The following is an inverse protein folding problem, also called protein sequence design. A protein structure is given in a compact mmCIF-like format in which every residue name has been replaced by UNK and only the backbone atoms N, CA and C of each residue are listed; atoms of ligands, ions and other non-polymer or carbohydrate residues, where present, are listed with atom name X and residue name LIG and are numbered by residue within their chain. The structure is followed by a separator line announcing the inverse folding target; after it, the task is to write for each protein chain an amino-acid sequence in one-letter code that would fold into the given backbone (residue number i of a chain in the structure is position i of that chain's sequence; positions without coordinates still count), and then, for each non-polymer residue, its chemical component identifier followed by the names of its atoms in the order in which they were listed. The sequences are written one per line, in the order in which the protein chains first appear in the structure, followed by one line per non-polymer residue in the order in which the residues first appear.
data_IF_449426101355
#
_entry.id   IF_449426101355
#
_cell.length_a   1.000
_cell.length_b   1.000
_cell.length_c   1.000
_cell.angle_alpha   90.00
_cell.angle_beta   90.00
_cell.angle_gamma   90.00
#
_symmetry.space_group_name_H-M   'P 1'
#
loop_
_entity.id
_entity.type
_entity.pdbx_description
1 polymer ?
#
# COMPACT_ATOMS: atom_id res chain seq x y z
N UNK A 1 -6.95 21.55 10.53
CA UNK A 1 -6.74 20.29 10.25
C UNK A 1 -7.41 19.75 9.30
N UNK A 2 -8.51 19.26 9.87
CA UNK A 2 -9.24 18.40 8.97
C UNK A 2 -9.84 18.69 8.09
N UNK A 3 -9.95 20.00 7.47
CA UNK A 3 -10.25 20.73 6.02
C UNK A 3 -9.60 21.00 5.05
N UNK A 4 -7.96 20.23 5.41
CA UNK A 4 -6.92 20.12 4.20
C UNK A 4 -7.22 18.51 3.52
N UNK A 5 -7.14 18.05 4.71
CA UNK A 5 -7.28 16.35 4.73
C UNK A 5 -9.28 16.08 3.80
N UNK A 6 -9.95 16.65 3.90
CA UNK A 6 -11.35 16.44 2.97
C UNK A 6 -11.00 16.97 1.93
N UNK A 7 -10.28 18.52 2.01
CA UNK A 7 -9.93 19.20 0.89
C UNK A 7 -9.02 17.94 -0.32
N UNK A 8 -8.32 17.44 0.28
CA UNK A 8 -7.43 15.68 -0.70
C UNK A 8 -8.77 14.84 -1.10
N UNK A 9 -9.38 14.50 -0.54
CA UNK A 9 -10.43 13.61 -0.65
C UNK A 9 -11.35 14.01 -1.81
N UNK A 10 -11.88 15.33 -1.73
CA UNK A 10 -12.79 16.41 -2.69
C UNK A 10 -12.12 16.83 -4.02
N UNK A 11 -10.65 16.94 -4.03
CA UNK A 11 -9.83 17.63 -5.11
C UNK A 11 -9.80 16.43 -5.59
N UNK A 12 -9.41 14.91 -5.16
CA UNK A 12 -9.00 13.81 -6.00
C UNK A 12 -10.49 12.99 -6.48
N UNK A 13 -11.79 12.83 -6.04
CA UNK A 13 -12.53 12.57 -6.48
C UNK A 13 -13.36 13.43 -7.59
N UNK A 14 -13.00 14.37 -7.21
CA UNK A 14 -14.16 15.46 -8.00
C UNK A 14 -13.26 16.26 -9.47
N UNK A 15 -12.51 15.31 -9.95
CA UNK A 15 -12.06 15.33 -11.08
C UNK A 15 -12.62 14.31 -12.10
N UNK A 16 -12.99 15.03 -13.39
CA UNK A 16 -13.86 14.88 -14.46
C UNK A 16 -13.25 13.23 -14.95
N UNK A 17 -14.05 12.16 -14.91
CA UNK A 17 -13.17 10.72 -15.38
C UNK A 17 -12.40 10.96 -17.35
N UNK A 18 -11.37 10.97 -16.78
CA UNK A 18 -10.03 10.81 -17.94
C UNK A 18 -9.17 11.98 -17.48
N UNK A 19 -9.26 13.04 -16.63
CA UNK A 19 -8.37 14.10 -16.30
C UNK A 19 -7.35 13.49 -15.38
N UNK A 20 -6.11 13.76 -16.06
CA UNK A 20 -5.03 13.21 -14.61
C UNK A 20 -5.05 14.37 -13.61
N UNK A 21 -5.09 13.75 -12.00
CA UNK A 21 -4.82 14.61 -11.07
C UNK A 21 -3.75 15.86 -10.92
N UNK A 22 -4.58 17.23 -10.75
CA UNK A 22 -3.48 17.88 -10.81
C UNK A 22 -2.19 18.39 -9.83
N UNK A 23 -1.09 18.46 -10.18
CA UNK A 23 -0.11 18.58 -9.63
C UNK A 23 -0.24 19.81 -8.41
N UNK A 24 -0.05 19.78 -6.92
CA UNK A 24 -0.30 20.82 -6.11
C UNK A 24 1.25 21.05 -6.04
N UNK A 25 1.99 22.61 -5.91
CA UNK A 25 3.31 23.23 -5.59
C UNK A 25 3.11 22.30 -4.56
N UNK A 26 4.73 21.78 -4.50
CA UNK A 26 5.11 21.51 -3.36
C UNK A 26 6.49 21.73 -3.03
N UNK A 27 6.54 22.21 -1.40
CA UNK A 27 7.72 22.55 -0.91
C UNK A 27 8.78 22.21 -0.62
N UNK A 28 8.07 20.50 -0.66
CA UNK A 28 9.28 19.44 -0.01
C UNK A 28 10.19 19.29 -0.80
N UNK A 29 11.43 19.64 -0.58
CA UNK A 29 12.71 19.45 -1.01
C UNK A 29 12.72 17.99 -1.69
N UNK A 30 13.34 17.54 -3.25
CA UNK A 30 13.82 16.73 -3.51
C UNK A 30 14.97 16.06 -3.27
N UNK A 31 14.80 15.09 -2.23
CA UNK A 31 16.06 14.99 -1.95
C UNK A 31 15.92 14.52 0.03
N UNK A 32 14.96 14.81 0.76
CA UNK A 32 14.68 15.07 1.79
C UNK A 32 15.14 13.58 2.64
N UNK A 33 16.62 13.56 2.60
CA UNK A 33 17.09 12.50 3.59
C UNK A 33 16.47 13.07 5.11
N UNK A 34 15.86 12.48 5.73
CA UNK A 34 15.21 12.51 7.07
C UNK A 34 16.41 11.91 8.03
N UNK A 35 16.13 12.56 8.78
CA UNK A 35 17.38 12.65 10.06
C UNK A 35 16.83 11.37 11.19
N UNK A 36 15.64 10.72 11.03
CA UNK A 36 15.20 9.21 11.52
C UNK A 36 15.74 8.51 10.17
N UNK A 37 17.11 7.83 10.10
CA UNK A 37 17.25 6.48 9.75
C UNK A 37 16.14 5.67 9.52
N UNK A 38 15.52 5.93 8.16
CA UNK A 38 14.28 4.90 7.58
C UNK A 38 15.11 3.73 7.96
N UNK A 39 16.19 2.91 7.73
CA UNK A 39 17.23 1.58 8.26
C UNK A 39 16.41 1.29 9.90
N UNK A 40 16.08 2.32 10.35
CA UNK A 40 16.30 2.15 12.18
C UNK A 40 15.07 1.71 12.72
N UNK A 41 13.96 2.22 11.53
CA UNK A 41 12.50 2.02 12.18
C UNK A 41 12.34 0.27 11.40
N UNK A 42 12.92 -0.12 11.18
CA UNK A 42 13.22 -1.86 10.71
C UNK A 42 13.40 -2.31 11.97
N UNK A 43 13.16 -3.19 13.31
CA UNK A 43 13.49 -4.00 13.98
C UNK A 43 14.43 -4.97 13.38
N UNK A 44 15.72 -5.09 13.65
CA UNK A 44 16.51 -6.65 13.63
C UNK A 44 15.80 -7.48 14.03
N UNK A 45 15.27 -7.74 14.96
CA UNK A 45 14.32 -9.00 15.86
C UNK A 45 12.90 -8.90 14.46
N UNK A 46 12.95 -10.27 13.73
CA UNK A 46 11.85 -11.00 12.85
C UNK A 46 10.76 -11.14 13.35
N UNK A 47 10.27 -11.05 14.39
CA UNK A 47 9.15 -11.01 14.99
C UNK A 47 8.86 -9.58 15.74
N UNK A 48 9.36 -8.62 16.02
CA UNK A 48 9.07 -7.45 16.56
C UNK A 48 8.50 -6.77 15.71
N UNK A 49 6.94 -6.18 15.38
CA UNK A 49 6.42 -5.45 14.60
C UNK A 49 6.76 -3.82 14.35
N UNK A 50 6.69 -3.10 13.21
CA UNK A 50 6.87 -2.14 13.42
C UNK A 50 5.95 -1.01 12.99
N UNK A 51 5.45 0.80 12.86
CA UNK A 51 4.37 0.91 12.19
C UNK A 51 4.61 1.80 10.71
N UNK A 52 3.79 0.71 10.32
CA UNK A 52 4.01 1.53 8.42
C UNK A 52 3.61 2.64 8.39
N UNK A 53 2.56 3.04 9.01
CA UNK A 53 2.05 4.70 9.23
C UNK A 53 3.21 5.58 8.76
N UNK A 54 4.49 5.32 9.82
CA UNK A 54 5.80 6.12 10.17
C UNK A 54 6.31 5.89 8.96
N UNK A 55 6.37 4.94 8.27
CA UNK A 55 7.34 4.88 6.94
C UNK A 55 6.75 5.67 5.92
N UNK A 56 5.20 5.24 5.77
CA UNK A 56 4.11 6.01 5.04
C UNK A 56 4.25 7.77 5.25
N UNK A 57 4.58 7.87 6.31
CA UNK A 57 4.75 9.70 6.59
C UNK A 57 5.94 10.17 6.22
N UNK A 58 7.10 9.25 6.17
CA UNK A 58 8.27 9.30 6.45
C UNK A 58 8.95 9.79 4.50
N UNK A 59 7.78 8.80 3.99
CA UNK A 59 8.16 8.82 2.06
C UNK A 59 7.35 9.74 1.81
N UNK A 60 5.90 10.24 2.43
CA UNK A 60 5.32 11.19 1.53
C UNK A 60 5.14 12.48 2.06
N UNK A 61 4.71 13.46 1.34
CA UNK A 61 4.67 15.04 1.27
C UNK A 61 4.33 14.86 2.92
N UNK A 62 4.87 15.67 3.47
CA UNK A 62 4.12 16.36 4.64
C UNK A 62 2.75 16.72 4.87
N UNK A 63 2.50 15.80 6.39
CA UNK A 63 1.08 16.15 6.53
C UNK A 63 -0.53 15.67 5.17
N UNK A 64 0.19 15.22 4.21
CA UNK A 64 -0.38 14.36 3.19
C UNK A 64 -1.73 13.45 2.99
N UNK A 65 -1.24 12.24 4.22
CA UNK A 65 -1.65 11.39 4.36
C UNK A 65 -2.98 11.32 4.50
N UNK A 66 -3.68 10.96 4.33
CA UNK A 66 -5.62 10.67 4.12
C UNK A 66 -6.06 8.88 4.37
N UNK A 67 -5.77 8.61 5.63
CA UNK A 67 -6.00 7.05 5.65
C UNK A 67 -7.98 6.68 5.61
N UNK A 68 -7.59 5.65 4.67
CA UNK A 68 -8.91 5.16 4.67
C UNK A 68 -9.49 4.02 5.19
N UNK A 69 -10.76 4.06 6.07
CA UNK A 69 -11.17 2.84 6.63
C UNK A 69 -10.26 1.82 7.58
N UNK A 70 -9.75 2.95 8.65
CA UNK A 70 -8.21 2.87 9.58
C UNK A 70 -9.72 1.30 10.70
N UNK A 71 -10.63 1.65 10.70
CA UNK A 71 -11.55 0.61 11.94
C UNK A 71 -11.63 -1.05 11.09
N UNK A 72 -11.73 -1.08 9.85
CA UNK A 72 -11.65 -1.82 8.94
C UNK A 72 -10.53 -2.53 8.05
N UNK A 73 -10.44 -3.78 8.31
CA UNK A 73 -9.47 -4.92 8.16
C UNK A 73 -8.20 -4.20 8.39
N UNK A 74 -8.08 -4.03 9.53
CA UNK A 74 -6.95 -3.79 10.10
C UNK A 74 -5.54 -3.88 9.25
N UNK A 75 -5.00 -5.14 9.13
CA UNK A 75 -4.03 -5.48 8.99
C UNK A 75 -3.50 -4.88 7.26
N UNK A 76 -4.57 -4.69 6.69
CA UNK A 76 -3.93 -3.22 5.62
C UNK A 76 -4.28 -1.80 5.81
N UNK A 77 -3.08 -1.11 5.68
CA UNK A 77 -3.70 0.62 5.70
C UNK A 77 -3.41 0.65 4.11
N UNK A 78 -4.96 1.45 3.90
CA UNK A 78 -5.18 2.43 2.80
C UNK A 78 -5.35 3.65 2.80
N UNK A 79 -4.97 4.68 2.20
CA UNK A 79 -5.04 5.77 2.16
C UNK A 79 -4.87 6.47 0.55
N UNK A 80 -5.14 7.93 0.59
CA UNK A 80 -4.32 8.85 -0.22
C UNK A 80 -2.99 9.64 0.10
N UNK A 81 -2.56 9.88 -0.32
CA UNK A 81 -1.66 11.06 0.14
C UNK A 81 -1.00 11.75 -1.43
N UNK A 82 0.03 12.62 -0.97
CA UNK A 82 0.62 13.16 -2.21
C UNK A 82 2.16 13.11 -2.23
N UNK A 83 3.12 12.56 -3.43
CA UNK A 83 3.93 12.60 -3.60
C UNK A 83 4.63 13.26 -4.82
N UNK A 84 5.34 13.89 -4.47
CA UNK A 84 6.06 15.20 -5.05
C UNK A 84 4.92 16.25 -5.31
N UNK A 85 3.97 16.66 -5.01
CA UNK A 85 2.50 17.21 -5.26
C UNK A 85 1.50 16.40 -6.60
N UNK A 86 2.07 15.01 -6.81
CA UNK A 86 1.06 14.28 -7.64
C UNK A 86 0.41 13.56 -6.70
N UNK A 87 -1.00 12.91 -7.01
CA UNK A 87 -1.84 12.52 -5.61
C UNK A 87 -1.21 10.63 -6.00
N UNK A 88 -1.44 9.87 -4.70
CA UNK A 88 -1.14 8.59 -4.74
C UNK A 88 -1.86 7.94 -4.10
N UNK A 89 -2.16 6.66 -4.58
CA UNK A 89 -2.87 5.45 -3.56
C UNK A 89 -1.72 4.94 -2.81
N UNK A 90 -2.52 4.92 -1.73
CA UNK A 90 -1.28 3.99 -0.55
C UNK A 90 -1.40 2.82 -0.08
N UNK A 91 -0.99 1.69 -0.66
CA UNK A 91 -1.52 0.32 0.27
C UNK A 91 -0.03 0.16 1.38
N UNK A 92 -0.41 -0.55 2.34
CA UNK A 92 0.31 -0.63 3.58
C UNK A 92 0.45 -2.24 4.32
N UNK A 93 0.85 -3.14 4.37
CA UNK A 93 0.72 -4.08 5.49
C UNK A 93 1.22 -3.40 6.91
N UNK A 94 0.16 -3.74 7.63
CA UNK A 94 0.25 -3.57 9.01
C UNK A 94 0.64 -4.73 9.88
N UNK A 95 1.88 -4.24 10.56
CA UNK A 95 2.18 -6.10 11.30
C UNK A 95 1.91 -6.23 12.41
N UNK A 96 1.31 -4.82 13.21
CA UNK A 96 0.93 -4.79 14.42
C UNK A 96 -0.63 -5.75 14.38
N UNK A 97 -1.82 -5.87 13.09
CA UNK A 97 -2.50 -6.65 12.94
C UNK A 97 -2.65 -7.57 12.49
N UNK A 98 -2.41 -9.16 12.81
CA UNK A 98 -2.92 -10.21 12.72
C UNK A 98 -1.57 -10.44 11.56
N UNK A 99 -0.50 -9.79 11.71
CA UNK A 99 0.87 -9.31 11.59
C UNK A 99 1.09 -9.50 10.32
N UNK A 100 -0.17 -8.72 9.52
CA UNK A 100 -0.01 -8.06 8.14
C UNK A 100 -0.17 -9.31 7.13
N UNK A 101 -1.25 -9.97 7.54
CA UNK A 101 -1.62 -11.11 6.44
C UNK A 101 -2.90 -10.57 6.51
N UNK A 102 -3.08 -11.43 5.08
CA UNK A 102 -4.61 -11.17 3.97
C UNK A 102 -5.60 -11.90 4.64
N UNK A 103 -6.71 -10.76 5.32
CA UNK A 103 -7.77 -11.62 5.91
C UNK A 103 -9.41 -11.10 4.77
N UNK A 104 -9.83 -11.87 5.13
CA UNK A 104 -11.44 -11.34 4.15
C UNK A 104 -11.57 -10.15 4.30
N UNK A 105 -11.69 -9.48 5.19
CA UNK A 105 -11.91 -8.01 5.72
C UNK A 105 -11.09 -7.16 4.75
N UNK A 106 -9.37 -7.72 4.96
CA UNK A 106 -8.73 -6.59 3.89
C UNK A 106 -8.20 -6.95 2.83
N UNK A 107 -9.01 -8.04 2.15
CA UNK A 107 -9.48 -8.00 0.62
C UNK A 107 -10.40 -7.68 0.47
N UNK A 108 -10.89 -7.25 0.78
CA UNK A 108 -11.84 -6.96 0.33
C UNK A 108 -11.99 -5.23 0.42
N UNK A 109 -11.28 -4.71 1.33
CA UNK A 109 -10.79 -3.18 1.75
C UNK A 109 -9.83 -3.08 0.60
N UNK A 110 -9.15 -3.64 0.31
CA UNK A 110 -8.33 -3.60 -0.94
C UNK A 110 -8.91 -3.86 -2.29
N UNK A 111 -9.65 -4.57 -2.82
CA UNK A 111 -10.15 -4.55 -3.68
C UNK A 111 -11.07 -3.27 -4.46
N UNK A 112 -11.72 -2.66 -2.81
CA UNK A 112 -12.78 -1.22 -3.31
C UNK A 112 -11.32 -0.15 -3.28
N UNK A 113 -10.42 0.08 -3.02
CA UNK A 113 -9.34 0.79 -2.94
C UNK A 113 -8.70 1.03 -4.10
N UNK A 114 -8.49 -0.62 -4.51
CA UNK A 114 -7.76 -0.53 -6.28
C UNK A 114 -8.79 -0.22 -6.99
N UNK A 115 -10.08 -0.49 -7.20
CA UNK A 115 -11.13 -0.59 -8.06
C UNK A 115 -11.25 1.41 -8.05
N UNK A 116 -11.29 2.08 -7.07
CA UNK A 116 -11.23 3.27 -6.92
C UNK A 116 -9.91 4.22 -7.66
N UNK A 117 -8.62 3.83 -7.26
CA UNK A 117 -7.61 4.25 -7.69
C UNK A 117 -7.72 3.95 -9.35
N UNK A 118 -8.28 2.85 -9.77
CA UNK A 118 -7.88 2.33 -11.47
C UNK A 118 -9.14 3.36 -11.67
N UNK A 119 -10.36 3.79 -11.40
CA UNK A 119 -11.46 4.57 -11.78
C UNK A 119 -11.17 5.87 -11.89
N UNK A 120 -10.29 6.44 -11.20
CA UNK A 120 -9.76 7.78 -10.78
C UNK A 120 -8.06 7.97 -12.03
N UNK A 121 -7.95 7.28 -12.23
CA UNK A 121 -6.21 7.00 -13.16
C UNK A 121 -5.28 7.63 -11.86
N UNK A 122 -5.66 7.09 -10.81
CA UNK A 122 -4.54 7.46 -9.39
C UNK A 122 -3.59 6.36 -9.63
N UNK A 123 -2.19 6.65 -9.84
CA UNK A 123 -1.04 5.65 -9.37
C UNK A 123 -0.77 5.07 -7.84
N UNK A 124 -0.58 3.57 -7.95
CA UNK A 124 -0.74 3.07 -6.41
C UNK A 124 0.69 2.65 -5.95
N UNK A 125 1.50 3.01 -4.63
CA UNK A 125 2.26 2.79 -3.77
C UNK A 125 2.23 1.74 -2.97
N UNK A 126 2.45 0.59 -3.24
CA UNK A 126 2.38 -0.38 -2.22
C UNK A 126 3.51 -0.95 -1.00
N UNK A 127 3.36 -0.78 -0.17
CA UNK A 127 4.10 -1.34 0.64
C UNK A 127 3.98 -2.44 1.57
N UNK A 128 4.77 -3.62 1.03
CA UNK A 128 4.67 -4.89 0.95
C UNK A 128 5.81 -5.24 2.08
N UNK A 129 4.53 -6.07 3.40
CA UNK A 129 5.14 -7.08 4.21
C UNK A 129 4.28 -8.03 4.34
N UNK A 130 3.92 -8.82 3.91
CA UNK A 130 2.88 -9.70 3.86
C UNK A 130 3.45 -11.03 4.28
N UNK A 131 3.40 -11.88 4.96
CA UNK A 131 3.64 -13.46 5.52
C UNK A 131 2.59 -14.27 4.76
N UNK A 132 1.54 -13.93 4.36
CA UNK A 132 0.89 -14.79 3.62
C UNK A 132 -0.87 -14.61 3.98
N UNK A 133 -1.75 -15.63 3.56
CA UNK A 133 -2.93 -15.34 3.65
C UNK A 133 -2.97 -15.91 5.47
N UNK A 134 -3.94 -15.25 6.05
CA UNK A 134 -4.41 -15.52 7.36
C UNK A 134 -4.82 -16.53 8.04
N UNK A 135 -4.29 -17.33 8.94
CA UNK A 135 -4.53 -18.54 9.17
C UNK A 135 -5.26 -19.61 8.62
N UNK A 136 -4.62 -20.54 8.32
CA UNK A 136 -5.36 -21.81 8.17
C UNK A 136 -6.04 -22.51 9.23
N UNK A 137 -7.61 -22.53 9.08
CA UNK A 137 -8.45 -23.21 10.08
C UNK A 137 -10.14 -22.86 9.58
N UNK A 138 -10.89 -23.38 10.33
CA UNK A 138 -12.15 -23.49 10.04
C UNK A 138 -12.81 -22.09 10.12
N UNK A 139 -12.39 -21.10 10.40
CA UNK A 139 -12.96 -20.05 10.77
C UNK A 139 -12.94 -18.59 9.58
N UNK A 140 -11.51 -19.20 8.45
CA UNK A 140 -10.81 -18.41 7.85
C UNK A 140 -11.48 -18.88 6.18
N UNK A 141 -12.06 -20.48 6.86
CA UNK A 141 -12.74 -21.10 5.33
C UNK A 141 -13.92 -20.70 5.37
N UNK A 142 -14.77 -20.59 6.20
CA UNK A 142 -16.29 -19.67 6.81
C UNK A 142 -16.31 -18.71 6.11
N UNK A 143 -14.97 -17.48 6.88
CA UNK A 143 -14.86 -16.44 6.37
C UNK A 143 -14.56 -15.52 4.86
N UNK A 144 -14.36 -17.55 3.97
CA UNK A 144 -13.94 -17.19 2.61
C UNK A 144 -12.56 -16.56 2.37
N UNK A 145 -11.88 -16.42 3.15
CA UNK A 145 -10.37 -16.12 2.74
C UNK A 145 -9.70 -16.15 1.69
N UNK A 146 -9.75 -17.40 1.15
CA UNK A 146 -9.26 -17.34 -0.44
C UNK A 146 -9.90 -16.90 -1.31
N UNK A 147 -11.36 -16.90 -1.44
CA UNK A 147 -12.35 -16.10 -2.13
C UNK A 147 -12.10 -14.80 -2.40
N UNK A 148 -12.25 -13.88 -1.31
CA UNK A 148 -12.14 -12.84 -1.35
C UNK A 148 -10.66 -12.46 -1.33
N UNK A 149 -9.60 -12.88 -1.01
CA UNK A 149 -8.22 -13.05 -1.24
C UNK A 149 -7.99 -12.92 -2.93
N UNK A 150 -8.30 -14.21 -3.23
CA UNK A 150 -8.28 -14.05 -5.05
C UNK A 150 -9.01 -12.97 -5.87
N UNK A 151 -10.09 -12.75 -5.28
CA UNK A 151 -10.90 -10.99 -6.23
C UNK A 151 -9.61 -9.55 -5.95
N UNK A 152 -8.75 -9.53 -4.12
CA UNK A 152 -8.36 -8.49 -4.48
C UNK A 152 -6.95 -8.76 -5.84
N UNK A 153 -6.86 -9.95 -5.29
CA UNK A 153 -5.59 -10.15 -6.37
C UNK A 153 -5.80 -9.85 -7.99
N UNK A 154 -6.85 -10.07 -8.18
CA UNK A 154 -7.78 -10.29 -9.76
C UNK A 154 -8.10 -8.41 -9.65
N UNK A 155 -8.19 -7.39 -8.95
CA UNK A 155 -8.18 -6.26 -8.75
C UNK A 155 -6.71 -5.49 -8.93
N UNK A 156 -6.36 -6.09 -8.62
CA UNK A 156 -4.66 -5.65 -8.83
C UNK A 156 -4.34 -5.90 -10.30
N UNK A 157 -4.31 -7.00 -10.25
CA UNK A 157 -4.13 -7.82 -11.74
C UNK A 157 -4.69 -7.01 -13.58
N UNK A 158 -5.97 -6.92 -12.99
CA UNK A 158 -6.91 -5.43 -13.77
C UNK A 158 -6.87 -4.38 -13.60
N UNK A 159 -5.94 -3.81 -12.56
CA UNK A 159 -6.03 -2.22 -12.47
C UNK A 159 -4.56 -1.55 -14.06
N UNK A 160 -5.10 -0.65 -14.36
CA UNK A 160 -4.43 0.00 -15.34
C UNK A 160 -3.44 1.13 -14.86
N UNK A 161 -3.58 1.50 -13.96
CA UNK A 161 -2.73 2.41 -13.12
C UNK A 161 -1.25 2.20 -12.99
N UNK A 162 -0.44 2.97 -12.81
CA UNK A 162 0.75 3.03 -13.05
C UNK A 162 1.01 1.99 -11.03
N UNK A 163 1.70 1.38 -10.78
CA UNK A 163 1.87 0.16 -9.64
C UNK A 163 3.74 0.34 -9.29
N UNK A 164 3.55 0.85 -7.78
CA UNK A 164 5.10 0.62 -7.55
C UNK A 164 4.69 -0.09 -6.02
N UNK A 165 5.56 -1.11 -6.10
CA UNK A 165 5.53 -2.20 -4.96
C UNK A 165 6.98 -2.01 -4.02
N UNK A 166 7.08 -1.60 -2.79
CA UNK A 166 8.03 -1.35 -1.74
C UNK A 166 8.45 -2.45 -1.06
N UNK A 167 9.05 -3.79 -0.91
CA UNK A 167 9.39 -4.86 -0.54
C UNK A 167 9.95 -4.06 1.14
N UNK A 168 9.17 -4.30 1.91
CA UNK A 168 10.11 -3.81 3.25
C UNK A 168 10.75 -4.60 4.02
N UNK A 169 10.32 -6.04 4.06
CA UNK A 169 10.37 -7.39 4.87
C UNK A 169 10.31 -8.60 4.66
N UNK A 170 8.90 -8.91 4.92
CA UNK A 170 8.35 -10.64 4.08
C UNK A 170 7.57 -10.44 3.13
N UNK A 171 7.95 -10.99 2.04
CA UNK A 171 6.75 -11.35 1.17
C UNK A 171 7.10 -13.14 1.00
N UNK A 172 5.83 -13.47 1.30
CA UNK A 172 6.23 -15.25 0.93
C UNK A 172 4.59 -15.58 0.09
N UNK A 173 4.64 -16.80 -0.62
CA UNK A 173 3.54 -17.21 -0.65
C UNK A 173 2.95 -16.05 -2.56
N UNK A 174 1.79 -16.66 -2.75
CA UNK A 174 0.77 -16.14 -3.50
C UNK A 174 0.10 -15.08 -3.35
N UNK A 175 0.33 -14.82 -1.86
CA UNK A 175 -0.51 -13.35 -1.20
C UNK A 175 0.74 -12.44 -1.58
N UNK A 176 2.15 -12.62 -1.53
CA UNK A 176 2.97 -11.72 -1.67
C UNK A 176 3.28 -11.41 -3.01
N UNK A 177 3.16 -12.54 -3.99
CA UNK A 177 3.79 -12.03 -4.81
C UNK A 177 2.27 -11.77 -6.15
N UNK A 178 1.27 -11.71 -5.42
CA UNK A 178 0.27 -11.06 -6.31
C UNK A 178 0.28 -9.74 -6.31
N UNK A 179 0.63 -8.53 -5.84
CA UNK A 179 0.91 -7.45 -5.93
C UNK A 179 1.37 -6.99 -7.00
N UNK A 180 0.92 -6.45 -7.86
CA UNK A 180 0.89 -6.04 -9.36
C UNK A 180 0.65 -6.89 -10.62
N UNK A 181 0.59 -6.11 -11.78
CA UNK A 181 0.24 -6.49 -13.31
C UNK A 181 1.65 -6.83 -13.71
N UNK A 182 2.41 -7.90 -14.10
CA UNK A 182 3.38 -7.58 -14.78
C UNK A 182 3.36 -7.23 -16.12
N UNK A 183 2.05 -7.29 -17.12
CA UNK A 183 1.82 -6.73 -18.14
C UNK A 183 1.71 -5.46 -18.42
N UNK A 184 1.91 -5.00 -17.36
CA UNK A 184 1.96 -3.61 -17.03
C UNK A 184 2.76 -2.54 -16.29
N UNK A 185 3.08 -1.67 -15.85
CA UNK A 185 3.89 -0.72 -15.27
C UNK A 185 3.66 -0.86 -13.80
N UNK A 186 4.60 -2.12 -13.53
CA UNK A 186 5.03 -2.56 -11.95
C UNK A 186 6.36 -2.25 -11.27
N UNK A 187 6.26 -1.65 -10.70
CA UNK A 187 8.14 -0.71 -10.74
C UNK A 187 8.23 -1.72 -9.15
N UNK A 188 8.85 -2.92 -8.88
CA UNK A 188 9.50 -3.61 -7.61
C UNK A 188 10.81 -3.41 -7.14
N UNK A 189 10.24 -2.38 -6.14
CA UNK A 189 11.96 -2.21 -5.43
C UNK A 189 11.73 -3.12 -3.90
N UNK A 190 13.33 -3.42 -3.57
CA UNK A 190 13.02 -4.07 -2.33
C UNK A 190 14.39 -3.58 -1.43
N UNK A 191 13.77 -3.44 0.12
CA UNK A 191 14.74 -2.53 0.43
C UNK A 191 15.72 -4.06 0.95
N UNK A 192 17.18 -3.55 1.95
CA UNK A 192 17.95 -4.81 1.75
C UNK A 192 17.28 -5.83 3.27
N UNK A 193 16.42 -4.70 3.98
CA UNK A 193 15.66 -5.92 4.40
C UNK A 193 14.86 -6.94 4.25
N UNK A 194 14.55 -6.96 2.92
CA UNK A 194 13.66 -7.96 2.38
C UNK A 194 14.11 -9.05 1.87
N UNK A 195 12.83 -9.77 2.65
CA UNK A 195 13.22 -11.21 2.18
C UNK A 195 12.06 -12.19 1.48
N UNK A 196 12.38 -12.89 0.46
CA UNK A 196 11.45 -13.47 -0.68
C UNK A 196 12.13 -13.91 -1.40
N UNK A 197 10.65 -15.06 -1.86
CA UNK A 197 11.50 -15.84 -3.35
C UNK A 197 11.28 -15.27 -4.39
N UNK A 198 10.60 -14.29 -4.56
CA UNK A 198 10.45 -13.78 -5.93
C UNK A 198 11.01 -12.07 -5.75
N UNK A 199 11.99 -12.19 -5.38
CA UNK A 199 13.14 -11.17 -5.54
C UNK A 199 13.68 -10.85 -6.80
N UNK A 200 13.32 -10.57 -7.84
CA UNK A 200 13.90 -10.22 -9.09
C UNK A 200 13.82 -8.43 -9.10
N UNK A 201 13.27 -8.29 -8.16
CA UNK A 201 13.41 -6.41 -8.12
C UNK A 201 15.18 -5.76 -7.39
N UNK A 202 15.25 -4.65 -8.77
CA UNK A 202 16.53 -4.21 -8.40
C UNK A 202 16.13 -3.55 -6.89
N UNK A 203 17.26 -3.95 -6.49
CA UNK A 203 17.85 -3.38 -4.95
C UNK A 203 18.39 -1.99 -5.17
N UNK A 204 17.48 -1.19 -4.26
CA UNK A 204 17.96 0.56 -4.51
C UNK A 204 18.90 0.87 -3.10
#
# INVERSE_FOLDING_TARGET
MLSSKYRLFFCLCLQVFGEIPPRKENDDPEGRKEEKNLKSLIPKDRKAPYEVREIIDLVLDKESFFEIGGGYGKSLVTGFARLSGYPVGILGNDCNYDGGAVTAKASEKMTRFVDVCDTFNIPVVNFLDNPGFFKFGLQAEESGVIRHGVRALYSVWQASVPWVSIIIRRVFGGAGGGHGNSDQLNLPYAWPSGTGVHCQSKAV
#
